data_IF_851965423742
#
_entry.id   IF_851965423742
#
_cell.length_a   1.000
_cell.length_b   1.000
_cell.length_c   1.000
_cell.angle_alpha   90.00
_cell.angle_beta   90.00
_cell.angle_gamma   90.00
#
_symmetry.space_group_name_H-M   'P 1'
#
loop_
_entity.id
_entity.type
_entity.pdbx_description
1 polymer ?
#
# COMPACT_ATOMS: atom_id res chain seq x y z
N UNK A 1 -12.62 12.79 -12.91
CA UNK A 1 -11.38 13.73 -13.14
C UNK A 1 -9.64 14.07 -12.86
N UNK A 2 -8.80 14.04 -13.19
CA UNK A 2 -7.80 13.35 -14.22
C UNK A 2 -6.39 13.96 -12.85
N UNK A 3 -7.22 14.45 -11.88
CA UNK A 3 -6.53 14.75 -10.79
C UNK A 3 -7.15 15.31 -9.25
N UNK A 4 -6.57 14.33 -8.25
CA UNK A 4 -7.34 14.78 -6.66
C UNK A 4 -7.67 15.92 -6.32
N UNK A 5 -8.72 16.53 -6.07
CA UNK A 5 -8.13 17.97 -5.68
C UNK A 5 -8.54 17.81 -3.97
N UNK A 6 -7.62 18.16 -3.64
CA UNK A 6 -6.85 18.10 -1.66
C UNK A 6 -8.00 19.13 -0.97
N UNK A 7 -8.12 18.97 -0.39
CA UNK A 7 -8.55 19.94 0.92
C UNK A 7 -7.58 20.44 1.59
N UNK A 8 -6.18 19.79 1.65
CA UNK A 8 -5.54 20.29 2.42
C UNK A 8 -4.43 20.71 1.73
N UNK A 9 -3.70 21.58 1.61
CA UNK A 9 -2.13 22.05 0.69
C UNK A 9 -1.50 21.38 0.79
N UNK A 10 -0.42 21.18 0.00
CA UNK A 10 0.73 20.85 0.56
C UNK A 10 2.10 21.80 0.59
N UNK A 11 2.86 21.83 1.49
CA UNK A 11 3.75 23.13 1.37
C UNK A 11 4.96 22.69 1.10
N UNK A 12 5.13 21.13 0.74
CA UNK A 12 6.76 20.77 0.31
C UNK A 12 7.01 21.03 -1.50
N UNK A 13 8.16 21.16 -1.45
CA UNK A 13 8.79 21.36 -3.05
C UNK A 13 9.34 19.66 -2.95
N UNK A 14 9.08 19.35 -4.33
CA UNK A 14 9.71 17.91 -4.75
C UNK A 14 10.47 17.63 -5.72
N UNK A 15 11.44 16.23 -5.96
CA UNK A 15 11.44 16.06 -7.28
C UNK A 15 10.84 15.26 -7.86
N UNK A 16 10.56 14.83 -9.48
CA UNK A 16 9.99 14.19 -10.04
C UNK A 16 10.79 13.22 -10.66
N UNK A 17 9.85 12.03 -10.68
CA UNK A 17 10.44 10.96 -11.57
C UNK A 17 10.60 9.69 -10.48
N UNK A 18 10.19 8.80 -10.71
CA UNK A 18 9.91 7.30 -10.64
C UNK A 18 11.25 6.47 -10.53
N UNK A 19 12.21 5.62 -9.96
CA UNK A 19 13.62 5.35 -10.12
C UNK A 19 14.51 6.24 -11.01
N UNK A 20 14.23 7.39 -10.88
CA UNK A 20 14.99 8.14 -11.11
C UNK A 20 16.43 8.23 -10.47
N UNK A 21 17.71 8.78 -11.02
CA UNK A 21 18.68 9.09 -10.16
C UNK A 21 18.49 10.46 -9.26
N UNK A 22 17.98 10.99 -8.43
CA UNK A 22 18.26 12.64 -7.50
C UNK A 22 19.50 12.59 -7.12
N UNK A 23 19.62 13.96 -6.75
CA UNK A 23 20.15 14.70 -5.95
C UNK A 23 19.48 15.70 -5.53
N UNK A 24 19.90 16.00 -3.72
CA UNK A 24 19.34 17.08 -3.24
C UNK A 24 19.94 17.56 -2.09
N UNK A 25 20.51 18.94 -1.97
CA UNK A 25 21.43 20.05 -0.77
C UNK A 25 20.52 20.85 -0.23
N UNK A 26 20.18 20.66 1.24
CA UNK A 26 19.66 21.59 2.08
C UNK A 26 20.46 22.71 2.38
N UNK A 27 22.00 22.89 2.02
CA UNK A 27 22.71 23.75 2.18
C UNK A 27 23.61 23.76 0.83
N UNK A 28 23.66 24.80 0.25
CA UNK A 28 24.81 24.70 -0.96
C UNK A 28 25.82 24.49 -1.44
N UNK A 29 26.10 23.61 -1.80
CA UNK A 29 27.80 22.92 -1.54
C UNK A 29 28.41 21.84 -0.59
N UNK A 30 27.10 21.12 -0.23
CA UNK A 30 27.24 20.04 0.77
C UNK A 30 27.13 19.00 -0.16
N UNK A 31 26.93 18.54 -1.33
CA UNK A 31 27.22 17.49 -1.76
C UNK A 31 28.70 17.61 -2.31
N UNK A 32 29.56 16.45 -2.72
CA UNK A 32 30.42 16.42 -2.88
C UNK A 32 30.99 16.03 -4.67
N UNK A 33 31.57 16.73 -5.30
CA UNK A 33 31.77 16.81 -7.01
C UNK A 33 32.63 15.63 -7.22
N UNK A 34 31.88 14.77 -8.08
CA UNK A 34 32.76 14.42 -8.87
C UNK A 34 33.28 12.90 -7.93
N UNK A 35 33.09 12.62 -6.90
CA UNK A 35 33.33 11.72 -6.33
C UNK A 35 32.59 11.77 -4.69
N UNK A 36 32.19 9.80 -4.04
CA UNK A 36 31.04 10.39 -2.77
C UNK A 36 31.34 10.25 -1.81
N UNK A 37 33.19 9.86 -1.74
CA UNK A 37 33.51 9.65 -0.07
C UNK A 37 34.98 10.66 -0.08
N UNK A 38 34.78 11.76 -0.69
CA UNK A 38 36.40 12.62 -0.34
C UNK A 38 37.01 12.39 1.28
N UNK A 39 38.37 12.65 1.04
CA UNK A 39 38.84 13.13 2.43
C UNK A 39 38.28 13.12 3.42
N UNK A 40 38.27 14.56 2.74
CA UNK A 40 37.35 15.58 3.56
C UNK A 40 36.15 16.01 2.94
N UNK A 41 35.04 15.55 3.73
CA UNK A 41 33.73 16.12 3.52
C UNK A 41 33.24 17.61 3.74
N UNK A 42 32.52 18.05 2.51
CA UNK A 42 32.00 19.46 3.07
C UNK A 42 31.67 19.64 4.27
N UNK A 43 32.05 20.97 4.98
CA UNK A 43 31.46 21.02 6.06
C UNK A 43 31.46 20.63 6.71
N UNK A 44 32.48 19.72 7.00
CA UNK A 44 32.84 18.40 8.20
C UNK A 44 31.38 17.30 8.29
N UNK A 45 30.92 17.34 7.24
CA UNK A 45 30.01 15.78 7.08
C UNK A 45 30.24 14.44 7.08
N UNK A 46 29.74 13.37 7.27
CA UNK A 46 29.69 12.37 7.29
C UNK A 46 29.65 11.78 6.06
N UNK A 47 30.32 11.03 5.29
CA UNK A 47 29.55 10.68 3.82
C UNK A 47 29.09 8.79 4.33
N UNK A 48 28.01 8.95 3.89
CA UNK A 48 27.21 6.99 4.39
C UNK A 48 26.21 6.96 3.13
N UNK A 49 26.79 5.28 3.40
CA UNK A 49 25.75 5.05 1.87
C UNK A 49 24.75 4.19 2.47
N UNK A 50 23.44 4.41 2.31
CA UNK A 50 22.44 3.76 2.46
C UNK A 50 22.16 3.09 0.75
N UNK A 51 22.04 1.35 1.13
CA UNK A 51 22.24 0.56 0.14
C UNK A 51 20.81 -0.34 0.20
N UNK A 52 19.42 -0.09 -0.57
CA UNK A 52 18.82 -1.57 -0.57
C UNK A 52 18.67 -2.62 -1.35
N UNK A 53 19.97 -2.69 -1.86
CA UNK A 53 20.50 -4.11 -2.40
C UNK A 53 21.23 -4.50 -1.99
N UNK A 54 22.33 -5.75 -1.80
CA UNK A 54 23.49 -5.90 -1.83
C UNK A 54 24.33 -5.17 -2.87
N UNK A 55 25.59 -5.00 -2.21
CA UNK A 55 26.86 -3.96 -3.19
C UNK A 55 26.43 -4.79 -4.66
N UNK A 56 26.74 -6.39 -4.83
CA UNK A 56 27.09 -6.92 -6.29
C UNK A 56 25.70 -6.75 -6.61
N UNK A 57 24.76 -6.47 -6.61
CA UNK A 57 23.56 -6.11 -7.35
C UNK A 57 24.18 -6.03 -8.68
N UNK A 58 23.02 -6.17 -9.83
CA UNK A 58 22.96 -5.34 -11.23
C UNK A 58 23.33 -4.05 -11.28
N UNK A 59 24.11 -3.55 -12.23
CA UNK A 59 24.09 -2.12 -11.98
C UNK A 59 22.28 -1.84 -12.66
N UNK A 60 21.86 -2.36 -13.14
CA UNK A 60 20.16 -1.77 -13.55
C UNK A 60 19.49 -1.76 -12.21
N UNK A 61 19.44 -2.97 -11.38
CA UNK A 61 18.64 -3.54 -10.23
C UNK A 61 19.49 -2.73 -8.80
N UNK A 62 20.61 -2.14 -8.95
CA UNK A 62 21.26 -1.43 -7.92
C UNK A 62 20.61 -0.37 -7.00
N UNK A 63 19.99 -0.27 -6.21
CA UNK A 63 19.86 0.68 -5.29
C UNK A 63 20.46 1.38 -4.21
N UNK A 64 20.76 2.35 -4.50
CA UNK A 64 21.98 3.10 -3.40
C UNK A 64 21.31 4.75 -3.36
N UNK A 65 21.68 5.53 -1.88
CA UNK A 65 21.67 6.46 -2.20
C UNK A 65 22.90 6.85 -0.75
N UNK A 66 23.97 7.64 -1.52
CA UNK A 66 24.90 8.71 -0.45
C UNK A 66 24.08 9.54 -0.11
N UNK A 67 24.42 9.52 1.27
CA UNK A 67 23.78 10.59 2.22
C UNK A 67 25.05 11.16 3.30
N UNK A 68 25.08 12.61 3.35
CA UNK A 68 26.40 13.16 3.46
C UNK A 68 25.23 14.06 5.01
N UNK A 69 25.69 13.70 6.07
CA UNK A 69 24.88 13.82 7.44
C UNK A 69 25.74 14.69 8.42
N UNK A 70 25.32 15.03 9.87
CA UNK A 70 26.10 15.80 10.93
C UNK A 70 26.85 14.60 11.88
N UNK A 71 25.70 13.54 11.51
CA UNK A 71 26.40 12.19 12.69
C UNK A 71 25.90 11.58 11.97
N UNK A 72 27.30 10.02 11.67
CA UNK A 72 26.32 8.81 11.46
C UNK A 72 24.99 7.89 12.36
N UNK A 73 24.39 7.32 10.89
CA UNK A 73 23.71 6.71 11.52
C UNK A 73 23.99 5.66 12.56
N UNK A 74 25.13 4.94 13.21
CA UNK A 74 25.48 3.72 13.64
C UNK A 74 25.78 4.86 15.69
N UNK A 75 25.39 6.15 15.73
CA UNK A 75 25.75 7.06 16.88
C UNK A 75 25.16 6.89 17.38
N UNK A 76 24.34 5.68 17.87
CA UNK A 76 22.92 5.20 18.69
C UNK A 76 23.66 3.97 19.88
N UNK A 77 22.85 3.99 20.91
CA UNK A 77 23.30 2.77 22.02
C UNK A 77 22.27 1.61 21.01
N UNK A 78 22.96 0.64 21.91
CA UNK A 78 22.45 -1.13 21.64
C UNK A 78 20.42 -0.68 21.50
N UNK A 79 20.19 -1.95 20.41
CA UNK A 79 18.84 -2.06 20.00
C UNK A 79 18.43 -2.80 21.46
N UNK A 80 17.20 -2.79 22.00
CA UNK A 80 16.72 -3.23 23.23
C UNK A 80 15.37 -3.73 22.71
N UNK A 81 14.73 -5.26 22.58
CA UNK A 81 13.26 -5.73 22.38
C UNK A 81 12.68 -4.62 23.00
N UNK A 82 11.74 -4.08 22.30
CA UNK A 82 10.38 -3.22 23.08
C UNK A 82 9.55 -4.79 24.34
N UNK A 83 9.75 -4.73 25.32
CA UNK A 83 9.10 -5.78 26.06
C UNK A 83 7.87 -4.86 26.95
N UNK A 84 6.75 -5.19 26.24
CA UNK A 84 5.12 -5.41 26.46
C UNK A 84 4.18 -5.82 25.73
N UNK A 85 3.23 -6.14 26.43
CA UNK A 85 2.28 -7.33 25.75
C UNK A 85 1.67 -6.38 24.55
N UNK A 86 1.77 -4.88 24.64
CA UNK A 86 1.12 -4.23 23.80
C UNK A 86 1.86 -4.63 22.23
N UNK A 87 2.98 -4.92 21.84
CA UNK A 87 3.67 -4.49 21.03
C UNK A 87 4.10 -5.57 20.33
N UNK A 88 4.13 -6.70 21.25
CA UNK A 88 4.34 -8.09 20.74
C UNK A 88 3.32 -8.65 19.94
N UNK A 89 1.98 -8.24 20.05
CA UNK A 89 0.58 -8.60 19.42
C UNK A 89 0.19 -7.96 18.63
N UNK A 90 0.98 -6.87 18.10
CA UNK A 90 -0.03 -5.98 17.32
C UNK A 90 0.99 -6.14 15.36
N UNK A 91 2.20 -6.07 15.76
CA UNK A 91 3.15 -6.70 14.81
C UNK A 91 3.42 -8.21 14.29
N UNK A 92 3.96 -8.93 14.82
CA UNK A 92 4.50 -9.91 14.81
C UNK A 92 4.02 -11.17 14.39
N UNK A 93 4.34 -12.00 13.34
CA UNK A 93 4.11 -12.95 12.66
C UNK A 93 4.04 -14.45 13.52
N UNK A 94 5.46 -14.22 15.16
CA UNK A 94 6.05 -14.98 15.77
C UNK A 94 4.70 -15.57 16.68
N UNK A 95 4.20 -14.63 17.55
CA UNK A 95 3.28 -14.15 18.07
C UNK A 95 1.69 -14.32 17.87
N UNK A 96 1.39 -13.80 16.69
CA UNK A 96 0.15 -14.15 16.05
C UNK A 96 0.39 -15.32 14.96
N UNK A 97 0.25 -16.50 15.51
CA UNK A 97 -0.24 -17.69 14.21
C UNK A 97 -1.57 -16.87 13.11
N UNK A 98 -0.93 -17.03 11.95
CA UNK A 98 -1.70 -16.51 10.82
C UNK A 98 -2.54 -17.67 10.32
N UNK A 99 -3.88 -17.47 10.09
CA UNK A 99 -4.93 -18.57 10.01
C UNK A 99 -5.65 -18.23 8.96
N UNK A 100 -5.51 -19.55 8.26
CA UNK A 100 -5.41 -19.48 6.69
C UNK A 100 -6.87 -19.76 6.39
N UNK A 101 -7.64 -19.55 5.78
CA UNK A 101 -9.04 -19.44 6.06
C UNK A 101 -9.63 -19.66 4.37
N UNK A 102 -10.16 -20.51 3.78
CA UNK A 102 -10.86 -20.66 2.13
C UNK A 102 -11.94 -19.69 1.87
N UNK A 103 -12.31 -19.48 3.33
CA UNK A 103 -13.30 -18.10 2.90
C UNK A 103 -13.47 -17.09 2.39
N UNK A 104 -14.15 -16.21 1.63
CA UNK A 104 -13.93 -14.73 1.39
C UNK A 104 -14.05 -14.52 3.05
N UNK A 105 -13.60 -12.87 2.99
CA UNK A 105 -13.85 -12.76 4.50
C UNK A 105 -14.18 -11.11 3.80
N UNK A 106 -14.94 -10.20 5.38
CA UNK A 106 -15.12 -8.79 5.09
C UNK A 106 -15.08 -7.97 6.38
N UNK A 107 -14.27 -6.96 6.56
CA UNK A 107 -14.58 -6.16 7.85
C UNK A 107 -15.28 -4.70 7.44
N UNK A 108 -16.09 -4.80 8.69
CA UNK A 108 -16.51 -3.51 9.13
C UNK A 108 -15.44 -2.25 8.86
N UNK A 109 -15.80 -1.26 8.76
CA UNK A 109 -14.81 0.24 8.50
C UNK A 109 -14.29 -0.17 10.37
N UNK A 110 -12.56 0.27 10.07
CA UNK A 110 -11.62 0.28 11.11
C UNK A 110 -12.22 1.32 11.97
N UNK A 111 -11.38 1.29 13.59
CA UNK A 111 -12.08 2.26 14.12
C UNK A 111 -10.60 3.41 14.03
N UNK A 112 -10.62 4.74 14.38
CA UNK A 112 -10.02 5.39 14.54
C UNK A 112 -9.11 4.71 16.28
N UNK A 113 -7.70 5.26 16.13
CA UNK A 113 -7.14 5.79 17.59
C UNK A 113 -6.57 6.46 17.98
N UNK A 114 -7.20 7.74 18.89
CA UNK A 114 -6.90 8.80 19.41
C UNK A 114 -6.11 8.56 20.20
N UNK A 115 -5.30 7.60 20.90
CA UNK A 115 -4.99 7.15 22.65
C UNK A 115 -3.00 7.14 21.72
N UNK A 116 -3.05 6.56 20.80
CA UNK A 116 -1.55 6.48 20.26
C UNK A 116 -1.09 7.06 19.42
N UNK A 117 0.10 6.66 19.28
CA UNK A 117 1.44 7.49 18.08
C UNK A 117 1.07 6.40 16.87
N UNK A 118 2.33 6.78 15.92
CA UNK A 118 2.31 5.99 14.78
C UNK A 118 2.58 4.70 14.81
N UNK A 119 3.78 4.03 15.41
CA UNK A 119 4.08 3.31 16.01
C UNK A 119 3.30 2.33 16.67
N UNK A 120 2.53 3.37 17.75
CA UNK A 120 1.59 2.04 18.91
C UNK A 120 0.15 1.92 18.02
N UNK A 121 -0.31 1.86 16.73
CA UNK A 121 -1.16 2.31 16.22
C UNK A 121 -1.17 1.31 15.21
N UNK A 122 0.04 0.52 14.86
CA UNK A 122 0.73 -0.39 13.74
C UNK A 122 -0.09 -1.47 14.41
N UNK A 123 -1.10 -2.22 13.24
CA UNK A 123 -1.97 -3.25 13.73
C UNK A 123 -2.02 -4.73 12.45
N UNK A 124 -0.63 -6.15 12.81
CA UNK A 124 -0.95 -6.82 11.57
C UNK A 124 -2.10 -6.98 11.32
N UNK A 125 -2.72 -6.84 10.08
CA UNK A 125 -4.45 -7.74 9.78
C UNK A 125 -4.35 -9.34 8.93
N UNK A 126 -3.16 -9.28 7.99
CA UNK A 126 -2.88 -10.43 7.63
C UNK A 126 -1.52 -10.25 6.74
N UNK A 127 -1.16 -11.42 6.93
CA UNK A 127 0.26 -11.75 5.73
C UNK A 127 0.46 -12.65 5.10
N UNK A 128 1.57 -13.10 4.53
CA UNK A 128 2.76 -14.65 4.22
C UNK A 128 4.01 -14.54 4.03
N UNK A 129 4.48 -15.18 4.22
CA UNK A 129 5.75 -15.62 3.90
C UNK A 129 6.66 -15.13 5.37
N UNK A 130 8.25 -14.79 5.33
CA UNK A 130 9.09 -14.92 6.37
C UNK A 130 9.94 -13.64 5.98
N UNK A 131 10.11 -12.77 6.69
CA UNK A 131 10.81 -11.23 6.23
C UNK A 131 12.79 -11.72 6.51
N UNK A 132 13.03 -12.76 7.33
CA UNK A 132 14.71 -13.72 7.41
C UNK A 132 14.59 -13.99 6.00
N UNK A 133 13.85 -14.56 5.27
CA UNK A 133 13.83 -15.68 3.76
C UNK A 133 13.75 -14.33 2.79
N UNK A 134 13.57 -12.78 3.22
CA UNK A 134 12.78 -11.65 2.30
C UNK A 134 11.91 -12.61 1.38
N UNK A 135 11.02 -12.60 1.91
CA UNK A 135 10.17 -13.51 1.10
C UNK A 135 8.56 -13.07 1.57
N UNK A 136 7.78 -12.94 0.95
CA UNK A 136 6.35 -12.54 1.53
C UNK A 136 6.09 -11.17 1.78
N UNK A 137 4.48 -11.03 2.40
CA UNK A 137 4.08 -9.60 2.47
C UNK A 137 3.41 -9.30 4.06
N UNK A 138 3.39 -8.06 4.40
CA UNK A 138 2.51 -7.90 5.90
C UNK A 138 1.32 -6.79 5.27
N UNK A 139 0.30 -7.30 5.56
CA UNK A 139 -0.81 -6.00 5.56
C UNK A 139 -1.46 -5.42 6.97
N UNK A 140 -1.04 -4.51 6.83
CA UNK A 140 -1.28 -3.35 8.06
C UNK A 140 -2.40 -2.52 7.87
N UNK A 141 -2.94 -2.31 9.48
CA UNK A 141 -3.67 -1.21 9.90
C UNK A 141 -2.85 -0.38 10.29
N UNK A 142 -2.89 0.76 10.26
CA UNK A 142 -2.86 1.77 11.53
C UNK A 142 -3.86 3.17 11.81
N UNK A 143 -3.58 2.98 12.63
CA UNK A 143 -4.73 4.14 13.38
C UNK A 143 -3.92 4.65 14.86
N UNK A 144 -3.86 6.11 14.63
CA UNK A 144 -3.19 7.02 15.41
C UNK A 144 -3.55 8.57 15.22
N UNK A 145 -3.55 8.97 17.19
CA UNK A 145 -4.32 10.54 16.97
C UNK A 145 -3.11 10.91 17.71
N UNK A 146 -1.84 10.89 18.44
CA UNK A 146 -0.91 11.30 18.67
C UNK A 146 0.16 11.48 17.45
N UNK A 147 0.76 12.90 17.43
CA UNK A 147 2.51 12.98 16.96
C UNK A 147 3.60 11.60 17.56
N UNK A 148 4.57 11.65 16.14
CA UNK A 148 5.63 11.27 17.64
C UNK A 148 6.53 12.18 17.75
N UNK A 149 7.03 12.06 19.02
CA UNK A 149 7.42 13.17 19.50
C UNK A 149 9.38 13.52 18.77
N UNK A 150 10.37 13.20 19.78
CA UNK A 150 11.93 12.90 19.77
C UNK A 150 11.88 11.22 19.37
N UNK A 151 11.40 10.94 18.29
CA UNK A 151 11.35 9.94 17.42
C UNK A 151 11.40 9.33 16.38
N UNK A 152 11.71 8.37 16.09
CA UNK A 152 11.69 8.09 14.77
C UNK A 152 11.89 6.32 14.28
N UNK A 153 11.14 6.24 13.39
CA UNK A 153 10.76 4.37 13.12
C UNK A 153 11.20 4.43 11.87
N UNK A 154 11.48 2.82 11.52
CA UNK A 154 11.62 2.59 10.41
C UNK A 154 11.95 0.67 10.52
N UNK A 155 11.67 0.20 9.36
CA UNK A 155 10.93 -1.18 9.19
C UNK A 155 12.56 -1.58 8.61
N UNK A 156 13.26 -2.89 9.22
CA UNK A 156 14.76 -3.73 8.50
C UNK A 156 13.95 -4.79 7.64
N UNK A 157 12.77 -5.17 7.56
CA UNK A 157 11.69 -5.86 7.09
C UNK A 157 11.87 -6.11 5.77
N UNK A 158 10.92 -4.89 5.74
CA UNK A 158 9.83 -4.75 3.92
C UNK A 158 10.03 -3.25 3.76
N UNK A 159 9.88 -3.09 2.36
CA UNK A 159 9.40 -1.69 1.90
C UNK A 159 7.74 -1.36 2.55
N UNK A 160 7.40 -0.10 3.29
CA UNK A 160 6.25 0.48 3.96
C UNK A 160 5.60 1.05 2.33
N UNK A 161 4.32 0.00 1.68
CA UNK A 161 3.46 1.10 0.59
C UNK A 161 2.30 1.41 1.70
N UNK A 162 2.47 2.72 2.20
CA UNK A 162 1.17 3.87 2.80
C UNK A 162 0.11 3.79 2.29
N UNK A 163 -1.53 3.77 1.99
CA UNK A 163 -2.61 4.32 1.61
C UNK A 163 -3.30 4.46 2.50
N UNK A 164 -3.37 6.03 2.75
CA UNK A 164 -4.23 6.40 3.85
C UNK A 164 -5.50 6.81 3.46
N UNK A 165 -5.99 6.44 4.65
CA UNK A 165 -7.87 6.78 4.45
C UNK A 165 -8.65 7.30 4.86
N UNK A 166 -7.89 8.18 6.36
CA UNK A 166 -8.39 9.16 7.05
C UNK A 166 -7.26 10.18 7.48
N UNK A 167 -7.78 11.14 7.67
CA UNK A 167 -6.75 12.35 8.17
C UNK A 167 -5.52 13.11 7.24
N UNK A 168 -4.25 12.98 7.73
CA UNK A 168 -3.35 13.35 6.76
C UNK A 168 -1.93 12.97 7.72
N UNK A 169 -0.84 12.64 6.55
CA UNK A 169 0.02 12.28 7.51
C UNK A 169 1.22 13.47 6.94
N UNK A 170 2.00 14.01 7.79
CA UNK A 170 3.48 15.03 7.41
C UNK A 170 4.61 13.49 8.22
N UNK A 171 4.87 13.23 7.29
CA UNK A 171 6.21 12.24 7.33
C UNK A 171 7.73 13.26 6.97
N UNK A 172 8.14 13.09 8.28
CA UNK A 172 9.77 13.58 8.25
C UNK A 172 10.43 12.20 8.12
N UNK A 173 11.04 12.16 6.77
CA UNK A 173 11.96 11.34 6.59
C UNK A 173 13.41 12.27 6.77
N UNK A 174 14.48 10.94 7.07
CA UNK A 174 15.80 11.14 6.93
C UNK A 174 16.50 11.82 5.69
N UNK A 175 15.62 11.78 4.62
CA UNK A 175 16.18 12.36 3.16
C UNK A 175 15.02 13.33 3.10
N UNK A 176 14.08 14.12 3.92
CA UNK A 176 13.17 15.14 3.95
C UNK A 176 11.97 14.91 4.13
N UNK A 177 11.01 15.67 3.67
CA UNK A 177 9.58 15.87 3.78
C UNK A 177 8.53 15.05 3.09
N UNK A 178 7.68 14.72 3.87
CA UNK A 178 6.32 14.31 2.15
C UNK A 178 4.99 14.55 3.21
N UNK A 179 3.36 15.23 2.52
CA UNK A 179 2.72 15.71 2.86
C UNK A 179 1.74 14.49 2.52
N UNK A 180 1.22 13.52 3.22
CA UNK A 180 0.47 12.37 2.40
C UNK A 180 -1.02 12.16 2.90
N UNK A 181 -1.78 12.60 1.85
CA UNK A 181 -3.11 12.62 1.96
C UNK A 181 -3.69 11.60 1.33
N UNK A 182 -5.55 11.30 1.89
CA UNK A 182 -6.60 10.05 1.30
C UNK A 182 -6.33 10.57 -0.10
N UNK A 183 -6.46 9.38 -1.12
CA UNK A 183 -5.63 9.50 -2.36
C UNK A 183 -4.42 9.74 -3.20
N UNK A 184 -3.44 9.79 -1.91
CA UNK A 184 -1.93 9.61 -2.50
C UNK A 184 -1.48 8.03 -1.58
N UNK A 185 -0.66 7.84 -2.43
CA UNK A 185 0.40 6.64 -1.60
C UNK A 185 1.39 7.37 -1.40
N UNK A 186 2.28 6.65 -0.38
CA UNK A 186 3.64 6.98 -0.03
C UNK A 186 4.15 5.14 0.20
N UNK A 187 5.23 5.28 -0.50
CA UNK A 187 6.49 4.36 -0.13
C UNK A 187 7.89 4.76 0.51
N UNK A 188 7.58 4.29 2.27
CA UNK A 188 8.78 4.53 2.85
C UNK A 188 9.84 2.64 2.15
N UNK A 189 10.99 3.00 2.11
CA UNK A 189 12.03 1.70 1.45
C UNK A 189 12.31 1.36 2.89
N UNK A 190 12.59 0.15 3.36
CA UNK A 190 13.38 -0.13 4.04
C UNK A 190 14.43 0.48 4.87
N UNK A 191 14.92 0.62 6.21
CA UNK A 191 16.21 1.14 6.36
C UNK A 191 15.68 2.34 6.65
N UNK A 192 14.94 3.40 5.75
CA UNK A 192 14.91 4.75 5.78
C UNK A 192 14.10 5.15 7.27
N UNK A 193 14.58 5.99 8.10
CA UNK A 193 14.49 6.64 9.37
C UNK A 193 13.23 7.89 8.94
N UNK A 194 12.24 7.66 10.25
CA UNK A 194 10.97 8.87 9.36
C UNK A 194 10.02 8.48 10.85
N UNK A 195 9.80 9.93 11.38
CA UNK A 195 8.67 10.06 12.32
C UNK A 195 7.30 10.52 11.20
N UNK A 196 6.02 11.09 11.93
CA UNK A 196 4.86 11.19 11.12
C UNK A 196 4.22 12.23 12.65
N UNK A 197 3.72 13.22 12.11
CA UNK A 197 3.15 13.84 12.87
C UNK A 197 1.69 13.98 11.83
N UNK A 198 0.91 14.75 12.95
CA UNK A 198 -0.84 14.35 12.50
C UNK A 198 -1.62 16.09 12.29
N UNK A 199 -1.10 16.57 11.26
CA UNK A 199 -1.32 18.40 11.54
C UNK A 199 -3.00 18.45 11.37
N UNK A 200 -3.76 17.37 11.01
CA UNK A 200 -5.28 17.23 10.71
C UNK A 200 -6.00 16.70 11.46
N UNK A 201 -5.01 16.04 12.85
CA UNK A 201 -6.20 15.08 14.06
C UNK A 201 -5.41 13.80 13.81
N UNK A 202 -6.69 12.95 13.84
CA UNK A 202 -6.19 11.94 14.21
C UNK A 202 -6.39 10.66 12.68
N UNK A 203 -5.30 9.60 12.59
CA UNK A 203 -4.97 9.73 10.85
C UNK A 203 -5.35 7.74 11.09
N UNK A 204 -5.92 7.36 9.84
CA UNK A 204 -6.11 5.77 9.34
C UNK A 204 -6.26 5.72 8.23
N UNK A 205 -5.16 4.72 8.15
CA UNK A 205 -5.19 3.68 6.25
C UNK A 205 -4.52 2.24 6.57
N UNK A 206 -3.72 2.20 5.38
CA UNK A 206 -3.13 0.46 5.20
C UNK A 206 -1.91 0.26 4.66
N UNK A 207 -1.33 -0.79 4.87
CA UNK A 207 0.02 -0.42 4.78
C UNK A 207 0.31 -2.10 4.07
N UNK A 208 0.80 -2.18 2.51
CA UNK A 208 1.05 -3.27 2.37
C UNK A 208 2.95 -3.07 2.73
N UNK A 209 3.57 -4.40 3.39
CA UNK A 209 4.77 -4.29 3.62
C UNK A 209 5.51 -5.42 3.32
N UNK A 210 6.40 -4.74 1.99
CA UNK A 210 6.45 -5.73 1.15
C UNK A 210 8.20 -6.63 1.20
N UNK A 211 8.21 -7.66 1.96
CA UNK A 211 9.68 -8.30 2.32
C UNK A 211 10.88 -8.67 1.12
N UNK A 212 10.14 -8.95 0.02
CA UNK A 212 11.10 -9.21 -1.21
C UNK A 212 11.59 -7.90 -2.35
N UNK A 213 12.84 -7.84 -2.29
CA UNK A 213 12.88 -6.89 -4.05
C UNK A 213 12.34 -4.95 -3.11
N UNK A 214 11.93 -4.82 -4.03
CA UNK A 214 11.37 -3.26 -4.36
C UNK A 214 10.18 -3.03 -5.35
N UNK A 215 9.26 -2.01 -4.78
CA UNK A 215 7.98 -1.73 -5.60
C UNK A 215 8.42 -1.12 -6.70
N UNK A 216 8.31 -1.52 -8.10
CA UNK A 216 8.27 -1.16 -9.91
C UNK A 216 7.31 -0.65 -9.83
N UNK A 217 7.74 -0.09 -10.95
CA UNK A 217 5.99 0.20 -12.28
C UNK A 217 5.65 -1.01 -12.74
N UNK A 218 4.34 -1.28 -13.13
CA UNK A 218 4.33 -2.61 -13.56
C UNK A 218 4.67 -2.85 -15.18
N UNK A 219 5.43 -3.75 -16.07
CA UNK A 219 4.95 -4.38 -17.22
C UNK A 219 4.20 -4.12 -18.19
N UNK A 220 4.34 -2.68 -19.28
CA UNK A 220 3.40 -2.35 -19.86
C UNK A 220 2.92 -3.06 -20.92
N UNK A 221 3.50 -4.40 -21.44
CA UNK A 221 3.47 -4.44 -22.85
C UNK A 221 2.89 -3.74 -23.80
N UNK A 222 1.71 -4.35 -24.14
CA UNK A 222 1.13 -3.67 -25.55
C UNK A 222 0.22 -2.25 -25.00
N UNK A 223 0.28 -2.32 -24.01
CA UNK A 223 -0.35 -0.78 -23.27
C UNK A 223 0.11 0.41 -23.59
N UNK A 224 1.77 0.24 -23.79
CA UNK A 224 2.96 1.20 -24.00
C UNK A 224 2.98 2.18 -22.83
N UNK A 225 3.73 3.29 -23.01
CA UNK A 225 4.39 4.03 -22.07
C UNK A 225 3.00 5.46 -21.45
N UNK A 226 2.07 5.69 -22.24
CA UNK A 226 1.36 6.49 -21.84
C UNK A 226 -0.20 5.99 -20.87
N UNK A 227 -0.25 5.18 -20.47
CA UNK A 227 -1.19 4.50 -19.29
C UNK A 227 -0.58 3.85 -18.42
N UNK A 228 -1.93 3.75 -17.55
CA UNK A 228 -1.05 3.43 -16.47
C UNK A 228 -0.55 4.60 -15.13
N UNK A 229 0.02 4.26 -14.18
CA UNK A 229 0.98 5.00 -13.26
C UNK A 229 1.99 5.93 -14.73
N UNK A 230 2.45 7.18 -14.57
CA UNK A 230 3.40 7.80 -14.96
C UNK A 230 4.64 8.12 -14.11
N UNK A 231 6.01 7.59 -14.53
CA UNK A 231 6.64 7.41 -13.85
C UNK A 231 7.24 9.21 -13.18
N UNK A 232 6.91 10.26 -14.10
CA UNK A 232 6.90 12.04 -13.76
C UNK A 232 5.97 11.97 -12.79
N UNK A 233 5.06 11.57 -12.73
CA UNK A 233 4.22 12.06 -11.69
C UNK A 233 4.24 11.72 -9.95
N UNK A 234 5.60 10.20 -9.78
CA UNK A 234 5.88 9.98 -8.64
C UNK A 234 6.75 11.31 -8.05
N UNK A 235 6.57 11.65 -6.76
CA UNK A 235 7.54 12.96 -6.47
C UNK A 235 8.52 12.42 -5.08
N UNK A 236 9.98 12.59 -5.28
CA UNK A 236 10.62 12.12 -4.18
C UNK A 236 10.56 13.53 -2.79
N UNK A 237 11.22 13.57 -1.96
CA UNK A 237 11.32 14.41 -0.83
C UNK A 237 12.80 15.50 -1.62
N UNK A 238 12.73 16.83 -0.84
CA UNK A 238 14.20 17.59 -1.40
C UNK A 238 14.36 17.43 -0.14
N UNK A 239 16.21 17.76 -0.23
CA UNK A 239 16.73 17.21 1.06
C UNK A 239 16.58 18.11 2.27
N UNK A 240 15.93 17.95 3.23
CA UNK A 240 15.90 19.09 4.93
C UNK A 240 16.43 18.36 6.27
N UNK A 241 17.30 19.01 6.82
CA UNK A 241 17.34 18.17 7.75
C UNK A 241 17.74 19.39 9.22
N UNK A 242 17.37 18.66 10.41
CA UNK A 242 17.22 18.98 11.73
C UNK A 242 18.99 19.41 12.35
N UNK A 243 19.41 20.89 12.76
CA UNK A 243 20.45 20.92 13.28
C UNK A 243 19.97 21.38 15.09
N UNK A 244 20.62 20.43 16.21
CA UNK A 244 20.09 20.90 17.58
C UNK A 244 21.80 21.21 17.78
N UNK A 245 21.71 22.63 18.41
CA UNK A 245 23.17 22.58 19.02
C UNK A 245 23.14 21.49 20.28
N UNK A 246 22.19 21.99 21.13
CA UNK A 246 22.32 20.60 22.55
C UNK A 246 21.84 19.66 22.33
N UNK A 247 22.52 18.75 22.90
CA UNK A 247 22.72 17.82 22.79
C UNK A 247 20.75 16.94 23.20
N UNK A 248 20.39 16.19 22.31
CA UNK A 248 18.68 15.94 22.86
C UNK A 248 18.38 14.72 22.68
N UNK A 249 17.86 14.01 23.73
CA UNK A 249 17.61 12.24 23.80
C UNK A 249 16.46 12.38 22.55
N UNK A 250 16.91 11.34 21.72
CA UNK A 250 15.77 10.50 20.91
C UNK A 250 15.64 8.85 20.96
N UNK A 251 14.30 8.73 20.64
CA UNK A 251 13.97 7.27 20.83
C UNK A 251 14.10 6.64 18.54
N UNK A 252 14.57 5.24 18.91
CA UNK A 252 14.96 5.10 17.62
C UNK A 252 13.91 3.99 17.31
N UNK A 253 13.17 3.39 17.09
CA UNK A 253 12.38 2.34 16.68
C UNK A 253 12.42 1.47 15.59
N UNK A 254 13.28 -0.37 15.22
CA UNK A 254 13.30 -0.53 14.58
C UNK A 254 11.91 -1.91 14.52
N UNK A 255 11.99 -1.94 12.99
CA UNK A 255 10.89 -3.05 13.31
C UNK A 255 11.95 -3.92 12.19
N UNK A 256 12.40 -5.39 13.19
CA UNK A 256 13.53 -6.75 13.13
C UNK A 256 12.74 -7.70 13.18
N UNK A 257 12.47 -8.10 11.69
CA UNK A 257 12.05 -9.92 11.97
C UNK A 257 10.72 -9.85 12.77
N UNK A 258 9.87 -8.63 12.22
CA UNK A 258 8.34 -8.23 12.89
C UNK A 258 8.48 -8.61 14.63
N UNK A 259 9.65 -7.88 14.94
CA UNK A 259 9.45 -8.11 16.43
C UNK A 259 10.12 -6.18 16.50
N UNK A 260 9.45 -5.37 17.48
CA UNK A 260 10.04 -4.10 17.60
C UNK A 260 11.37 -3.87 18.63
N UNK A 261 11.79 -3.34 18.16
CA UNK A 261 13.03 -2.83 19.42
C UNK A 261 13.40 -1.27 19.52
N UNK A 262 13.86 -0.66 20.38
CA UNK A 262 14.41 0.87 20.44
C UNK A 262 15.55 0.23 20.21
N UNK A 263 16.55 1.80 20.21
CA UNK A 263 17.54 2.36 20.64
C UNK A 263 17.27 3.76 21.39
N UNK A 264 18.64 4.17 21.87
CA UNK A 264 18.61 5.78 22.23
C UNK A 264 19.96 5.96 21.35
N UNK A 265 19.74 7.40 21.31
CA UNK A 265 20.50 8.59 20.67
C UNK A 265 20.33 9.81 21.01
N UNK A 266 21.59 10.62 20.97
CA UNK A 266 21.59 11.86 22.15
C UNK A 266 21.45 13.55 20.58
N UNK A 267 21.09 12.85 19.33
CA UNK A 267 20.75 14.24 18.42
C UNK A 267 19.81 13.48 17.68
N UNK A 268 19.43 14.39 17.16
CA UNK A 268 18.49 13.72 15.61
C UNK A 268 19.04 13.12 14.79
N UNK A 269 17.62 12.02 14.31
CA UNK A 269 17.99 11.23 13.21
C UNK A 269 17.92 12.03 11.77
N UNK A 270 17.45 12.94 11.82
CA UNK A 270 16.99 13.68 10.73
C UNK A 270 17.86 14.52 10.75
N UNK A 271 19.59 14.41 10.11
CA UNK A 271 20.80 15.31 10.39
C UNK A 271 21.31 14.86 9.02
N UNK A 272 20.42 14.52 7.84
CA UNK A 272 21.01 14.70 6.47
C UNK A 272 20.73 15.81 5.92
N UNK A 273 22.11 16.33 5.41
CA UNK A 273 22.26 17.93 5.07
C UNK A 273 22.19 17.82 3.32
N UNK A 274 22.53 16.23 2.74
CA UNK A 274 22.71 16.34 1.28
C UNK A 274 22.39 14.82 1.01
N UNK A 275 22.11 14.54 -0.18
CA UNK A 275 22.22 13.22 -0.76
C UNK A 275 21.59 13.55 -2.04
N UNK A 276 22.38 12.50 -2.71
CA UNK A 276 21.89 11.96 -4.09
C UNK A 276 22.07 10.14 -4.09
N UNK A 277 21.26 9.48 -5.43
CA UNK A 277 21.03 8.13 -5.11
C UNK A 277 19.54 7.86 -5.95
N UNK A 278 19.00 6.45 -5.86
CA UNK A 278 18.08 6.53 -6.48
C UNK A 278 17.45 5.11 -5.43
N UNK A 279 17.47 4.95 -4.12
CA UNK A 279 17.20 4.58 -3.04
C UNK A 279 16.39 5.46 -1.96
N UNK A 280 15.23 6.01 -1.77
CA UNK A 280 14.53 7.39 -1.37
C UNK A 280 13.14 6.82 -1.32
N UNK A 281 12.53 7.81 -0.11
CA UNK A 281 10.77 7.67 -0.50
C UNK A 281 10.57 8.60 -1.26
N UNK A 282 9.16 7.81 -1.82
CA UNK A 282 8.12 8.25 -2.79
C UNK A 282 6.82 8.78 -2.47
N UNK A 283 6.17 9.48 -2.98
CA UNK A 283 4.73 9.28 -2.95
C UNK A 283 4.20 9.68 -4.56
N UNK A 284 2.94 9.29 -4.48
CA UNK A 284 1.93 9.48 -6.13
C UNK A 284 0.40 9.81 -5.56
N UNK A 285 0.12 10.61 -6.30
CA UNK A 285 -1.40 11.07 -6.22
C UNK A 285 -1.72 9.99 -7.29
N UNK A 286 -2.84 9.07 -6.82
CA UNK A 286 -3.64 8.10 -7.39
C UNK A 286 -5.10 8.72 -8.46
N UNK A 287 -4.94 10.25 -8.49
CA UNK A 287 -6.02 10.53 -9.23
C UNK A 287 -5.10 11.03 -10.44
N UNK A 288 -3.72 10.89 -10.94
CA UNK A 288 -3.12 11.08 -11.88
C UNK A 288 -3.28 9.51 -12.77
N UNK A 289 -3.78 8.86 -12.23
CA UNK A 289 -3.78 7.47 -12.84
C UNK A 289 -4.30 7.61 -13.93
N UNK A 290 -4.14 6.95 -15.09
CA UNK A 290 -4.26 7.11 -16.73
C UNK A 290 -4.94 5.48 -16.96
N UNK A 291 -6.21 5.54 -16.58
CA UNK A 291 -7.28 4.00 -16.79
C UNK A 291 -7.53 3.36 -18.22
N UNK A 292 -7.31 2.18 -18.33
CA UNK A 292 -7.51 1.74 -19.67
C UNK A 292 -8.83 0.75 -19.35
N UNK A 293 -9.66 1.00 -20.43
CA UNK A 293 -10.83 0.14 -20.36
C UNK A 293 -11.05 -1.03 -21.54
N UNK A 294 -11.99 -1.74 -21.39
CA UNK A 294 -12.65 -2.15 -22.81
C UNK A 294 -13.47 -1.17 -23.54
N UNK A 295 -13.14 -1.14 -25.23
CA UNK A 295 -14.23 -0.41 -25.84
C UNK A 295 -15.16 -1.16 -26.64
N UNK A 296 -15.11 -2.68 -26.76
CA UNK A 296 -16.26 -3.11 -27.64
C UNK A 296 -16.93 -4.40 -26.64
N UNK A 297 -15.96 -5.06 -26.26
CA UNK A 297 -16.73 -6.44 -25.41
C UNK A 297 -15.67 -6.39 -24.56
N UNK A 298 -16.42 -7.32 -23.77
CA UNK A 298 -15.69 -8.00 -22.21
C UNK A 298 -14.90 -6.76 -21.16
N UNK A 299 -15.17 -7.11 -19.91
CA UNK A 299 -14.37 -6.52 -18.66
C UNK A 299 -13.34 -6.92 -18.90
N UNK A 300 -12.12 -6.05 -18.63
CA UNK A 300 -11.01 -6.05 -18.95
C UNK A 300 -10.42 -7.19 -17.14
N UNK A 301 -9.36 -7.96 -16.97
CA UNK A 301 -8.73 -8.38 -16.12
C UNK A 301 -7.95 -6.70 -15.45
N UNK A 302 -8.33 -7.12 -14.00
CA UNK A 302 -7.66 -6.03 -13.07
C UNK A 302 -6.23 -5.59 -13.08
N UNK A 303 -5.58 -6.46 -13.57
CA UNK A 303 -4.12 -6.06 -13.86
C UNK A 303 -3.42 -4.51 -14.62
N UNK A 304 -4.92 -4.26 -15.50
CA UNK A 304 -4.87 -2.90 -16.24
C UNK A 304 -5.24 -1.83 -14.60
N UNK A 305 -5.20 -1.91 -13.63
CA UNK A 305 -5.33 -0.59 -12.77
C UNK A 305 -4.07 -1.19 -11.75
N UNK A 306 -3.22 -2.18 -11.99
CA UNK A 306 -1.76 -1.98 -11.30
C UNK A 306 -0.98 -0.75 -11.46
N UNK A 307 -0.77 -0.16 -10.04
CA UNK A 307 0.11 1.27 -10.17
C UNK A 307 1.05 1.19 -9.97
N UNK A 308 1.47 -0.22 -8.96
CA UNK A 308 2.79 -0.26 -8.38
C UNK A 308 2.95 -2.14 -8.42
N UNK A 309 4.49 -2.81 -8.74
CA UNK A 309 3.96 -4.14 -8.59
C UNK A 309 5.61 -4.72 -7.47
N UNK A 310 5.67 -5.36 -6.83
CA UNK A 310 6.49 -5.99 -6.16
C UNK A 310 6.69 -7.35 -6.65
N UNK A 311 7.81 -7.50 -7.48
CA UNK A 311 7.78 -9.05 -8.29
C UNK A 311 7.95 -9.96 -7.68
N UNK A 312 7.41 -11.34 -7.87
CA UNK A 312 8.50 -12.31 -7.36
C UNK A 312 9.39 -13.19 -7.81
N UNK A 313 10.09 -13.93 -7.35
CA UNK A 313 11.08 -14.86 -7.97
C UNK A 313 10.72 -15.30 -9.24
N UNK A 314 9.34 -15.60 -9.36
CA UNK A 314 8.51 -16.63 -10.37
C UNK A 314 8.11 -15.44 -11.30
N UNK A 315 9.26 -15.55 -12.38
CA UNK A 315 8.49 -14.52 -13.98
C UNK A 315 6.74 -14.64 -13.98
N UNK A 316 6.79 -13.65 -14.11
CA UNK A 316 4.76 -12.86 -14.36
C UNK A 316 4.18 -13.07 -13.07
N UNK A 317 4.57 -13.49 -11.98
CA UNK A 317 3.54 -13.00 -10.51
C UNK A 317 4.35 -12.12 -9.48
N UNK A 318 3.76 -12.00 -8.79
CA UNK A 318 4.16 -10.58 -7.92
C UNK A 318 3.78 -11.07 -6.88
N UNK A 319 4.54 -10.91 -5.37
CA UNK A 319 4.30 -10.82 -3.89
C UNK A 319 3.54 -10.16 -3.76
N UNK A 320 3.58 -8.56 -4.39
CA UNK A 320 2.20 -8.00 -4.03
C UNK A 320 2.46 -6.91 -5.11
N UNK A 321 0.60 -6.87 -5.69
CA UNK A 321 0.76 -5.88 -7.04
C UNK A 321 -0.09 -4.91 -5.90
N UNK A 322 -0.22 -3.72 -6.29
CA UNK A 322 -1.04 -2.26 -5.81
C UNK A 322 -1.53 -1.92 -7.04
N UNK A 323 -3.06 -2.16 -6.62
CA UNK A 323 -4.49 -2.30 -7.97
C UNK A 323 -5.12 -1.08 -7.27
N UNK A 324 -5.76 0.20 -8.11
CA UNK A 324 -6.90 0.81 -7.59
C UNK A 324 -8.13 0.21 -8.58
N UNK A 325 -9.38 0.84 -8.30
CA UNK A 325 -10.46 0.93 -8.90
C UNK A 325 -10.88 2.30 -8.93
N UNK A 326 -10.11 3.24 -9.80
CA UNK A 326 -10.71 4.81 -10.23
C UNK A 326 -11.81 5.22 -10.57
N UNK A 327 -12.02 6.24 -10.69
CA UNK A 327 -13.27 6.78 -11.28
C UNK A 327 -13.07 6.63 -13.14
N UNK A 328 -13.60 5.64 -13.93
CA UNK A 328 -13.71 5.33 -14.90
C UNK A 328 -15.08 5.26 -16.17
N UNK A 329 -14.93 5.53 -17.31
CA UNK A 329 -15.86 5.42 -17.94
C UNK A 329 -16.16 3.66 -18.38
N UNK A 330 -17.22 2.96 -18.70
CA UNK A 330 -17.36 1.88 -18.98
C UNK A 330 -18.21 2.43 -20.47
N UNK A 331 -17.97 1.82 -21.35
CA UNK A 331 -18.29 1.71 -22.54
C UNK A 331 -18.65 -0.16 -23.81
N UNK A 332 -18.56 -0.89 -22.91
CA UNK A 332 -18.09 -1.91 -23.27
C UNK A 332 -19.50 -2.54 -24.26
N UNK A 333 -20.12 -3.18 -25.49
CA UNK A 333 -20.98 -3.19 -25.68
C UNK A 333 -21.43 -4.52 -25.43
N UNK A 334 -22.63 -4.92 -25.57
CA UNK A 334 -23.09 -6.59 -24.96
C UNK A 334 -22.95 -6.87 -24.40
N UNK A 335 -21.98 -6.50 -22.68
CA UNK A 335 -20.95 -6.98 -22.12
C UNK A 335 -22.21 -6.69 -20.48
N UNK A 336 -21.63 -7.54 -19.71
CA UNK A 336 -21.62 -7.62 -18.26
C UNK A 336 -20.80 -6.85 -17.60
N UNK A 337 -20.76 -5.30 -17.42
CA UNK A 337 -20.21 -4.52 -16.99
C UNK A 337 -19.24 -4.39 -15.51
N UNK A 338 -19.82 -4.97 -14.48
CA UNK A 338 -18.98 -5.48 -13.62
C UNK A 338 -18.12 -6.73 -13.78
N UNK A 339 -16.76 -7.18 -12.56
CA UNK A 339 -15.85 -8.06 -12.94
C UNK A 339 -16.82 -9.29 -12.78
N UNK A 340 -16.69 -10.48 -13.21
CA UNK A 340 -17.19 -11.68 -13.29
C UNK A 340 -17.12 -12.31 -11.69
N UNK A 341 -17.77 -13.00 -11.99
CA UNK A 341 -17.28 -14.51 -10.92
C UNK A 341 -16.39 -14.83 -11.35
N UNK A 342 -15.54 -15.11 -10.61
CA UNK A 342 -13.83 -16.05 -10.59
C UNK A 342 -13.76 -16.67 -9.83
N UNK A 343 -12.50 -17.26 -9.87
CA UNK A 343 -11.54 -17.83 -9.10
C UNK A 343 -10.12 -17.57 -9.55
N UNK A 344 -8.64 -17.15 -9.17
CA UNK A 344 -7.65 -17.30 -9.51
C UNK A 344 -6.58 -17.38 -8.61
N UNK A 345 -5.39 -17.80 -8.94
CA UNK A 345 -4.03 -17.95 -8.38
C UNK A 345 -3.55 -16.83 -7.32
N UNK A 346 -4.11 -15.94 -7.36
CA UNK A 346 -4.09 -14.70 -6.42
C UNK A 346 -4.99 -14.23 -4.83
N UNK A 347 -4.33 -14.05 -3.70
CA UNK A 347 -5.06 -13.41 -2.90
C UNK A 347 -5.11 -12.14 -2.94
N UNK A 348 -6.21 -11.44 -2.95
CA UNK A 348 -6.70 -10.33 -3.27
C UNK A 348 -7.40 -9.57 -2.07
N UNK A 349 -6.53 -8.55 -0.93
CA UNK A 349 -7.33 -7.87 -0.14
C UNK A 349 -7.78 -6.45 -0.68
N UNK A 350 -8.53 -6.34 -0.40
CA UNK A 350 -9.05 -4.83 -0.48
C UNK A 350 -9.47 -3.67 0.36
N UNK A 351 -9.44 -2.80 0.09
CA UNK A 351 -9.62 -1.49 1.00
C UNK A 351 -10.51 -0.56 0.13
N UNK A 352 -11.30 0.74 0.81
CA UNK A 352 -12.26 1.72 0.36
C UNK A 352 -11.80 2.82 1.07
N UNK A 353 -10.59 3.88 0.42
CA UNK A 353 -10.64 4.69 0.75
C UNK A 353 -11.44 6.04 1.09
N UNK A 354 -12.77 5.96 -0.14
CA UNK A 354 -13.66 6.99 -0.25
C UNK A 354 -14.26 6.28 -1.17
N UNK A 355 -16.08 7.20 -1.14
CA UNK A 355 -17.00 6.76 -1.90
C UNK A 355 -17.44 5.37 -1.46
N UNK A 356 -17.83 4.38 -2.44
CA UNK A 356 -18.54 2.87 -2.94
C UNK A 356 -17.97 2.44 -3.79
N UNK A 357 -18.08 1.62 -4.12
CA UNK A 357 -17.74 0.40 -4.96
C UNK A 357 -18.29 -0.54 -6.18
N UNK A 358 -18.54 -0.05 -7.00
CA UNK A 358 -19.82 -0.66 -8.17
C UNK A 358 -19.93 -1.89 -7.97
N UNK A 359 -18.93 -2.56 -8.08
CA UNK A 359 -19.13 -4.52 -7.67
C UNK A 359 -19.99 -4.56 -6.63
N UNK A 360 -20.32 -4.29 -5.98
CA UNK A 360 -20.62 -4.60 -3.82
C UNK A 360 -21.36 -3.22 -4.14
N UNK A 361 -22.96 -3.41 -4.66
CA UNK A 361 -23.60 -2.15 -3.88
C UNK A 361 -24.66 -3.27 -2.73
N UNK A 362 -24.61 -3.63 -1.97
CA UNK A 362 -24.84 -4.25 -0.75
C UNK A 362 -24.47 -4.34 0.10
N UNK A 363 -24.63 -4.78 1.49
CA UNK A 363 -23.84 -5.33 2.72
C UNK A 363 -22.61 -4.73 3.17
N UNK A 364 -22.45 -3.22 3.03
CA UNK A 364 -21.57 -2.99 3.68
C UNK A 364 -19.71 -3.04 3.45
N UNK A 365 -19.27 -2.77 2.30
CA UNK A 365 -18.11 -2.81 2.34
C UNK A 365 -17.88 -0.93 1.73
N UNK A 366 -17.56 -0.66 3.00
CA UNK A 366 -17.90 0.96 3.18
C UNK A 366 -16.15 1.18 3.35
N UNK A 367 -15.89 2.98 2.96
CA UNK A 367 -14.85 3.25 3.37
C UNK A 367 -14.07 2.90 4.87
N UNK A 368 -12.90 2.82 5.22
CA UNK A 368 -12.38 2.09 6.13
C UNK A 368 -12.20 0.63 6.14
N UNK A 369 -13.47 -0.33 5.63
CA UNK A 369 -13.50 -0.97 5.99
C UNK A 369 -12.49 -2.34 4.84
N UNK A 370 -12.29 -3.58 4.95
CA UNK A 370 -11.64 -4.86 4.07
C UNK A 370 -12.39 -5.75 3.78
N UNK A 371 -12.23 -6.27 2.79
CA UNK A 371 -12.31 -7.69 2.37
C UNK A 371 -11.31 -8.49 1.92
N UNK A 372 -10.83 -9.54 2.19
CA UNK A 372 -10.33 -10.71 1.75
C UNK A 372 -10.99 -11.96 0.45
N UNK A 373 -10.42 -12.10 -0.30
CA UNK A 373 -10.90 -13.27 -1.19
C UNK A 373 -9.57 -14.04 -1.71
N UNK A 374 -9.15 -15.24 -0.92
CA UNK A 374 -7.82 -15.89 -0.73
C UNK A 374 -7.53 -16.58 -2.16
N UNK A 375 -6.66 -17.47 -2.49
CA UNK A 375 -6.40 -18.27 -3.42
C UNK A 375 -7.49 -19.47 -3.68
N UNK A 376 -7.35 -19.20 -4.92
CA UNK A 376 -8.93 -19.99 -5.83
C UNK A 376 -10.02 -19.67 -5.00
N UNK A 377 -10.22 -18.82 -4.11
CA UNK A 377 -12.05 -18.62 -3.31
C UNK A 377 -12.47 -17.88 -4.23
N UNK A 378 -13.92 -18.50 -4.59
CA UNK A 378 -14.45 -18.09 -5.66
C UNK A 378 -15.43 -16.84 -4.83
N UNK A 379 -15.34 -15.31 -5.85
CA UNK A 379 -16.00 -14.34 -5.49
C UNK A 379 -16.62 -13.57 -6.93
N UNK A 380 -17.01 -12.35 -7.08
CA UNK A 380 -18.07 -11.72 -7.95
C UNK A 380 -18.67 -10.83 -7.43
N UNK A 381 -19.46 -10.30 -8.31
CA UNK A 381 -20.79 -9.46 -7.77
C UNK A 381 -21.37 -9.83 -6.95
N UNK A 382 -22.25 -8.94 -5.85
CA UNK A 382 -23.24 -9.60 -5.06
C UNK A 382 -24.61 -9.68 -5.94
N UNK A 383 -25.46 -10.21 -5.37
CA UNK A 383 -27.23 -10.56 -6.31
C UNK A 383 -27.52 -8.80 -6.86
N UNK A 384 -27.62 -7.70 -6.09
CA UNK A 384 -28.08 -6.94 -6.18
C UNK A 384 -27.20 -5.91 -7.12
N UNK A 385 -25.95 -6.00 -7.69
CA UNK A 385 -25.30 -5.84 -9.01
C UNK A 385 -25.39 -6.78 -9.79
N UNK A 386 -25.32 -7.76 -9.61
CA UNK A 386 -25.44 -9.10 -10.73
C UNK A 386 -27.23 -8.72 -11.77
N UNK A 387 -27.81 -8.55 -10.59
CA UNK A 387 -29.21 -8.15 -11.45
C UNK A 387 -29.25 -6.91 -11.84
N UNK A 388 -28.72 -5.80 -11.09
CA UNK A 388 -28.81 -4.65 -12.13
C UNK A 388 -27.76 -4.52 -13.32
N UNK A 389 -26.65 -5.23 -13.10
CA UNK A 389 -25.56 -4.94 -14.24
C UNK A 389 -26.77 -5.90 -15.57
N UNK A 390 -27.42 -7.26 -14.83
CA UNK A 390 -27.88 -7.91 -16.25
C UNK A 390 -28.85 -7.29 -16.97
N UNK A 391 -29.54 -6.25 -16.41
CA UNK A 391 -30.48 -5.50 -16.70
C UNK A 391 -30.21 -3.99 -17.06
N UNK A 392 -29.19 -3.37 -16.86
CA UNK A 392 -29.19 -2.07 -17.20
C UNK A 392 -29.01 -1.92 -18.81
N UNK A 393 -29.83 -0.94 -19.18
CA UNK A 393 -29.31 -0.27 -20.32
C UNK A 393 -28.17 0.65 -20.92
N UNK A 394 -27.22 -0.23 -21.90
CA UNK A 394 -25.97 -0.08 -21.99
C UNK A 394 -25.88 1.03 -22.69
N UNK A 395 -25.39 2.20 -22.03
CA UNK A 395 -25.29 3.78 -22.25
C UNK A 395 -23.92 3.79 -21.69
N UNK A 396 -22.86 4.59 -22.53
CA UNK A 396 -22.00 5.21 -21.87
C UNK A 396 -21.74 5.74 -20.42
N UNK A 397 -21.31 4.78 -19.81
CA UNK A 397 -21.55 5.75 -17.83
C UNK A 397 -19.97 5.57 -17.21
N UNK A 398 -20.09 7.09 -16.17
CA UNK A 398 -19.09 6.65 -15.56
C UNK A 398 -19.33 6.47 -14.39
N UNK A 399 -18.19 5.49 -14.05
CA UNK A 399 -18.14 4.44 -12.55
C UNK A 399 -17.05 5.06 -11.75
N UNK A 400 -17.96 4.85 -10.24
CA UNK A 400 -16.57 5.62 -9.44
C UNK A 400 -16.55 6.52 -8.94
N UNK A 401 -17.43 7.86 -10.03
CA UNK A 401 -17.32 9.34 -9.44
C UNK A 401 -16.98 9.16 -8.04
N UNK A 402 -16.40 10.10 -6.78
CA UNK A 402 -15.91 10.30 -6.13
C UNK A 402 -15.37 9.19 -4.77
N UNK A 403 -15.07 8.07 -5.40
CA UNK A 403 -14.62 6.65 -5.09
C UNK A 403 -13.46 6.41 -5.32
N UNK A 404 -12.83 5.75 -4.48
CA UNK A 404 -11.44 5.17 -4.54
C UNK A 404 -11.26 3.92 -3.70
N UNK A 405 -11.01 2.51 -4.06
CA UNK A 405 -11.27 1.39 -3.89
C UNK A 405 -9.40 0.99 -4.31
N UNK A 406 -9.01 0.06 -3.94
CA UNK A 406 -7.78 -0.50 -4.14
C UNK A 406 -8.14 -2.18 -3.50
N UNK A 407 -6.76 -2.24 -4.04
CA UNK A 407 -6.51 -4.04 -4.04
C UNK A 407 -4.86 -4.09 -3.65
N UNK A 408 -4.74 -4.88 -2.51
CA UNK A 408 -3.56 -5.88 -2.70
C UNK A 408 -3.36 -7.15 -3.13
N UNK A 409 -2.83 -7.07 -4.07
CA UNK A 409 -2.76 -8.65 -4.75
C UNK A 409 -2.23 -9.58 -4.61
N UNK A 410 -1.52 -10.71 -4.31
CA UNK A 410 -0.61 -11.94 -4.09
C UNK A 410 -0.32 -12.86 -4.20
N UNK A 411 0.31 -13.39 -5.01
CA UNK A 411 0.44 -15.01 -5.44
C UNK A 411 0.68 -16.03 -3.95
N UNK A 412 0.52 -15.52 -3.14
CA UNK A 412 0.81 -16.17 -1.73
C UNK A 412 -0.81 -16.45 -1.22
N UNK A 413 -0.72 -17.66 -0.13
CA UNK A 413 -1.96 -17.66 0.39
C UNK A 413 -1.72 -16.84 1.53
N UNK A 414 -2.76 -15.64 1.56
CA UNK A 414 -2.81 -14.94 2.89
C UNK A 414 -3.50 -15.33 3.82
N UNK A 415 -2.59 -15.72 5.32
CA UNK A 415 -3.20 -15.76 6.68
C UNK A 415 -3.52 -14.95 7.17
N UNK A 416 -4.59 -14.86 7.99
CA UNK A 416 -4.70 -13.65 9.42
C UNK A 416 -4.84 -13.31 10.54
N UNK A 417 -4.47 -12.52 11.02
CA UNK A 417 -4.30 -12.50 12.52
C UNK A 417 -4.82 -12.62 13.23
N UNK A 418 -4.62 -12.98 14.75
CA UNK A 418 -5.58 -13.14 15.26
C UNK A 418 -5.89 -11.41 15.49
N UNK A 419 -5.51 -10.62 15.65
CA UNK A 419 -5.94 -9.33 15.68
C UNK A 419 -7.33 -9.20 14.56
N UNK A 420 -6.86 -9.39 13.44
CA UNK A 420 -7.55 -9.26 12.11
C UNK A 420 -8.80 -10.18 12.29
N UNK A 421 -8.88 -11.11 13.07
CA UNK A 421 -10.19 -12.09 13.03
C UNK A 421 -11.18 -11.85 14.55
N UNK A 422 -10.30 -11.26 15.20
CA UNK A 422 -11.26 -11.42 16.92
C UNK A 422 -10.96 -10.13 16.87
N UNK A 423 -9.59 -9.66 17.50
CA UNK A 423 -9.42 -8.69 18.35
C UNK A 423 -10.13 -7.16 17.86
N UNK A 424 -9.98 -6.76 16.88
CA UNK A 424 -10.12 -6.20 16.34
C UNK A 424 -12.32 -5.81 15.97
N UNK A 425 -12.66 -7.07 16.13
CA UNK A 425 -14.05 -7.04 16.36
C UNK A 425 -14.86 -6.21 15.21
N UNK A 426 -14.13 -6.96 13.55
CA UNK A 426 -14.77 -6.19 12.52
C UNK A 426 -15.10 -7.13 11.25
N UNK A 427 -14.62 -8.10 11.94
CA UNK A 427 -15.49 -9.09 10.89
C UNK A 427 -16.87 -9.71 10.76
N UNK A 428 -17.10 -9.39 9.51
CA UNK A 428 -18.55 -9.26 9.39
C UNK A 428 -19.10 -11.49 8.95
N UNK A 429 -20.19 -11.43 10.00
CA UNK A 429 -19.35 -12.82 10.27
C UNK A 429 -21.25 -13.46 9.36
N UNK A 430 -21.77 -12.76 8.58
CA UNK A 430 -22.89 -13.09 7.55
C UNK A 430 -22.32 -12.46 5.84
N UNK A 431 -21.27 -12.26 5.57
CA UNK A 431 -21.13 -11.54 4.76
C UNK A 431 -20.70 -12.71 3.41
N UNK A 432 -21.32 -13.74 3.66
CA UNK A 432 -21.57 -14.89 1.95
C UNK A 432 -22.75 -15.16 2.43
N UNK A 433 -23.49 -15.40 3.18
CA UNK A 433 -24.56 -15.50 3.27
C UNK A 433 -25.47 -14.07 2.55
N UNK A 434 -25.20 -12.79 2.87
CA UNK A 434 -26.15 -11.66 2.34
C UNK A 434 -25.88 -11.35 0.80
N UNK A 435 -24.22 -12.44 0.22
CA UNK A 435 -23.66 -11.63 -1.15
C UNK A 435 -24.26 -12.50 -2.03
N UNK A 436 -24.10 -13.81 -1.44
CA UNK A 436 -24.30 -14.72 -3.17
C UNK A 436 -25.45 -16.09 -2.59
N UNK A 437 -25.50 -15.92 -1.46
CA UNK A 437 -26.92 -17.19 -1.16
C UNK A 437 -27.97 -16.74 -1.49
N UNK A 438 -28.32 -15.61 -1.65
CA UNK A 438 -30.00 -14.87 -2.24
C UNK A 438 -29.40 -14.92 -4.03
N UNK A 439 -28.88 -15.78 -4.39
CA UNK A 439 -28.53 -15.50 -6.40
C UNK A 439 -29.44 -16.65 -6.48
N UNK A 440 -30.22 -16.59 -7.57
CA UNK A 440 -31.40 -17.44 -8.22
C UNK A 440 -30.93 -18.12 -9.28
N UNK A 441 -31.59 -19.82 -9.48
CA UNK A 441 -31.28 -20.19 -10.54
C UNK A 441 -32.00 -19.81 -11.82
N UNK A 442 -31.49 -19.38 -12.86
CA UNK A 442 -32.26 -18.22 -14.02
C UNK A 442 -32.00 -19.53 -15.00
N UNK A 443 -30.99 -20.49 -14.87
CA UNK A 443 -31.19 -21.62 -16.03
C UNK A 443 -32.27 -22.12 -16.08
N UNK A 444 -32.83 -22.55 -17.60
CA UNK A 444 -33.81 -23.07 -18.03
C UNK A 444 -34.09 -24.58 -18.62
N UNK A 445 -33.24 -25.56 -18.67
CA UNK A 445 -32.94 -26.10 -19.51
C UNK A 445 -34.34 -26.38 -20.99
N UNK A 446 -33.89 -26.22 -22.37
CA UNK A 446 -34.87 -26.42 -23.14
C UNK A 446 -35.14 -27.32 -23.19
N UNK A 447 -34.37 -28.43 -22.88
CA UNK A 447 -34.62 -29.84 -23.63
C UNK A 447 -36.03 -30.26 -22.75
N UNK A 448 -36.33 -29.56 -21.27
CA UNK A 448 -37.46 -30.17 -20.38
C UNK A 448 -38.41 -29.78 -20.81
N UNK A 449 -38.71 -28.54 -21.99
CA UNK A 449 -39.85 -28.70 -22.27
C UNK A 449 -40.87 -28.92 -23.68
N UNK A 450 -40.42 -30.51 -23.79
CA UNK A 450 -40.73 -31.24 -25.34
C UNK A 450 -41.64 -32.22 -24.45
N UNK A 451 -42.41 -32.22 -23.14
CA UNK A 451 -42.94 -33.31 -22.89
C UNK A 451 -44.24 -32.91 -22.03
N UNK A 452 -45.04 -31.96 -22.74
CA UNK A 452 -46.82 -31.30 -22.48
C UNK A 452 -47.46 -31.25 -23.57
N UNK A 453 -46.99 -31.79 -24.84
CA UNK A 453 -47.78 -31.91 -26.04
C UNK A 453 -47.98 -33.13 -26.59
N UNK A 454 -48.46 -34.30 -26.22
CA UNK A 454 -49.06 -35.34 -26.28
C UNK A 454 -49.99 -35.93 -25.55
N UNK A 455 -50.68 -35.55 -24.78
CA UNK A 455 -51.93 -36.76 -24.38
C UNK A 455 -53.26 -35.85 -23.94
N UNK A 456 -53.62 -35.56 -25.37
CA UNK A 456 -55.42 -36.09 -25.53
C UNK A 456 -55.67 -35.60 -27.29
N UNK A 457 -55.58 -37.30 -27.26
CA UNK A 457 -56.67 -37.03 -28.58
C UNK A 457 -56.41 -38.97 -28.83
N UNK A 458 -57.60 -39.50 -27.86
CA UNK A 458 -58.30 -40.52 -27.96
C UNK A 458 -59.49 -41.18 -27.26
#
# INVERSE_FOLDING_TARGET
>A
MPVTNFKHADPYSYQNGFDSYHESEAIKGALPIGQNSPQKVPYGLYAEKLSGTAFTAPRHENRQTWVYRILPAAAHQNFVAEDGDSYHTHMTTETQKLHHIPNQLRWDPFDLDETVDWVHGLHLVAGAGDPTLKHGLGIILYAAGKDMGKEAFYSADGDFLIVPQHGVLDIQTELGRLLVRPNEICVIPRGVRYRVTLPAGPVRGYICELYQGHYQLPELGPIGSNCLANARDFQAPVAFFEDEEEPSEYRLYSKFNNTLFSARQNHTPFDIVAWHGNYYPYKYDLGRFNTIGSISFDHPDPSIFTVLTGPSDHSGTAIADFVIFPPRWLVAENTFRPPWYHRNTMSEFMGLICGGYDAKTGGGFQPAGASLHNVMSAHGPDKDAFEGASNADLKPQKVGDGSMAFMFESCLMVGVSEWGLKTCQKVQEQYNAHSWQPLQRHFRNPNNSVDTMCKDDH
#
